data_IF_101278172477
#
_entry.id   IF_101278172477
#
_cell.length_a   1.000
_cell.length_b   1.000
_cell.length_c   1.000
_cell.angle_alpha   90.00
_cell.angle_beta   90.00
_cell.angle_gamma   90.00
#
_symmetry.space_group_name_H-M   'P 1'
#
loop_
_entity.id
_entity.type
_entity.pdbx_description
1 polymer ?
#
# COMPACT_ATOMS: atom_id res chain seq x y z
N UNK A 1 -40.43 22.70 15.22
CA UNK A 1 -39.87 20.70 14.98
C UNK A 1 -41.03 19.86 15.01
N UNK A 2 -40.88 19.24 13.85
CA UNK A 2 -41.93 18.32 13.49
C UNK A 2 -40.88 17.09 13.92
N UNK A 3 -41.05 16.51 15.39
CA UNK A 3 -40.56 15.13 15.59
C UNK A 3 -41.79 13.84 15.36
N UNK A 4 -41.50 13.10 14.39
CA UNK A 4 -42.36 12.06 13.81
C UNK A 4 -41.67 10.39 14.58
N UNK A 5 -42.29 9.92 15.19
CA UNK A 5 -41.79 8.87 15.66
C UNK A 5 -42.70 7.93 14.57
N UNK A 6 -41.47 7.13 13.90
CA UNK A 6 -41.74 6.16 12.64
C UNK A 6 -42.23 6.62 11.35
N UNK A 7 -42.36 7.94 10.58
CA UNK A 7 -42.93 8.08 9.85
C UNK A 7 -42.38 7.81 8.44
N UNK A 8 -43.44 7.56 7.36
CA UNK A 8 -42.77 7.16 6.40
C UNK A 8 -42.81 7.96 5.00
N UNK A 9 -42.29 9.49 4.79
CA UNK A 9 -42.40 9.75 3.47
C UNK A 9 -42.65 9.10 2.26
N UNK A 10 -43.41 9.29 1.60
CA UNK A 10 -44.22 8.84 0.56
C UNK A 10 -44.11 10.09 -0.71
N UNK A 11 -43.51 10.02 -1.52
CA UNK A 11 -43.86 10.79 -2.62
C UNK A 11 -44.30 10.55 -4.18
N UNK A 12 -45.35 10.19 -4.01
CA UNK A 12 -46.16 9.54 -4.97
C UNK A 12 -46.28 10.02 -6.57
N UNK A 13 -45.54 10.64 -6.93
CA UNK A 13 -45.75 11.62 -8.14
C UNK A 13 -44.31 12.13 -8.48
N UNK A 14 -44.17 12.33 -10.20
CA UNK A 14 -43.10 12.29 -10.69
C UNK A 14 -42.44 13.41 -10.51
N UNK A 15 -42.68 14.15 -9.22
CA UNK A 15 -42.06 15.55 -8.80
C UNK A 15 -40.95 15.02 -8.08
N UNK A 16 -39.87 15.43 -8.14
CA UNK A 16 -38.74 15.70 -7.02
C UNK A 16 -39.20 16.17 -5.62
N UNK A 17 -38.91 15.45 -4.78
CA UNK A 17 -38.94 16.04 -3.58
C UNK A 17 -37.49 16.69 -3.28
N UNK A 18 -37.52 17.82 -2.74
CA UNK A 18 -36.62 18.42 -2.19
C UNK A 18 -36.49 18.87 -0.95
N UNK A 19 -35.05 18.68 -0.27
CA UNK A 19 -35.14 19.10 0.84
C UNK A 19 -33.92 19.98 1.11
N UNK A 20 -34.35 21.53 1.27
CA UNK A 20 -33.76 22.41 1.20
C UNK A 20 -33.54 23.38 2.50
N UNK A 21 -32.20 23.29 2.67
CA UNK A 21 -32.05 24.25 3.87
C UNK A 21 -30.80 25.62 3.88
N UNK A 22 -30.98 26.59 4.49
CA UNK A 22 -29.84 27.81 4.10
C UNK A 22 -28.67 27.29 5.13
N UNK A 23 -28.44 25.95 5.41
CA UNK A 23 -27.46 25.52 6.14
C UNK A 23 -26.88 24.19 5.66
N UNK A 24 -26.59 23.53 6.59
CA UNK A 24 -25.96 21.91 6.82
C UNK A 24 -27.96 21.37 6.55
N UNK A 25 -27.74 20.37 5.72
CA UNK A 25 -29.03 19.56 5.52
C UNK A 25 -28.27 17.87 6.81
N UNK A 26 -28.69 17.86 7.61
CA UNK A 26 -28.71 16.53 7.79
C UNK A 26 -29.57 15.28 7.54
N UNK A 27 -29.93 14.36 7.48
CA UNK A 27 -29.99 13.01 7.16
C UNK A 27 -29.64 12.11 8.47
N UNK A 28 -30.08 12.12 9.52
CA UNK A 28 -29.90 10.83 10.14
C UNK A 28 -30.59 10.01 10.24
N UNK A 29 -30.25 8.66 10.67
CA UNK A 29 -30.86 7.16 10.85
C UNK A 29 -30.71 6.92 11.85
N UNK A 30 -30.87 7.07 13.24
CA UNK A 30 -31.01 6.65 14.74
C UNK A 30 -31.69 5.49 14.80
N UNK A 31 -31.14 4.09 14.50
CA UNK A 31 -31.39 3.16 15.27
C UNK A 31 -30.81 2.49 16.03
N UNK A 32 -32.04 2.30 17.09
CA UNK A 32 -31.15 1.42 18.28
C UNK A 32 -31.21 0.08 17.85
N UNK A 33 -29.93 -0.66 18.13
CA UNK A 33 -28.79 -1.33 17.91
C UNK A 33 -29.87 -2.61 18.28
N UNK A 34 -31.22 -2.76 17.51
CA UNK A 34 -31.83 -4.18 17.55
C UNK A 34 -32.56 -4.56 16.14
N UNK A 35 -31.57 -4.12 15.19
CA UNK A 35 -31.91 -4.77 13.85
C UNK A 35 -31.12 -4.32 12.99
N UNK A 36 -31.28 -4.52 11.72
CA UNK A 36 -29.95 -4.57 10.24
C UNK A 36 -30.35 -3.10 9.69
N UNK A 37 -30.04 -1.78 9.88
CA UNK A 37 -30.72 -0.76 9.67
C UNK A 37 -29.54 0.01 8.31
N UNK A 38 -30.20 0.49 7.19
CA UNK A 38 -29.46 1.21 6.51
C UNK A 38 -30.20 2.34 6.29
N UNK A 39 -28.79 3.73 5.86
CA UNK A 39 -29.19 4.78 5.19
C UNK A 39 -29.14 4.15 3.31
N UNK A 40 -30.00 3.85 2.70
CA UNK A 40 -29.78 3.84 1.22
C UNK A 40 -30.44 4.62 0.26
N UNK A 41 -29.02 4.98 -0.63
CA UNK A 41 -29.51 5.68 -1.99
C UNK A 41 -29.55 4.34 -3.09
N UNK A 42 -30.91 4.83 -3.39
CA UNK A 42 -31.22 3.76 -4.77
C UNK A 42 -31.23 4.41 -6.03
N UNK A 43 -30.92 3.70 -7.42
CA UNK A 43 -31.07 3.94 -8.48
C UNK A 43 -32.64 3.58 -8.98
N UNK A 44 -33.21 4.24 -9.72
CA UNK A 44 -35.01 4.49 -9.53
C UNK A 44 -35.30 2.83 -9.89
N UNK A 45 -34.31 1.71 -10.20
CA UNK A 45 -34.88 0.51 -9.97
C UNK A 45 -34.91 -0.40 -8.72
N UNK A 46 -34.48 0.47 -7.59
CA UNK A 46 -34.43 -0.19 -6.35
C UNK A 46 -33.17 -0.92 -6.14
N UNK A 47 -32.13 -0.40 -7.39
CA UNK A 47 -31.08 -1.15 -6.99
C UNK A 47 -30.56 -0.27 -5.68
N UNK A 48 -29.53 -0.61 -4.83
CA UNK A 48 -28.79 0.38 -4.20
C UNK A 48 -27.08 0.83 -4.95
N UNK A 49 -27.16 2.14 -4.75
CA UNK A 49 -25.86 2.98 -5.36
C UNK A 49 -25.12 3.31 -4.23
N UNK A 50 -25.22 3.24 -3.05
CA UNK A 50 -24.40 3.96 -1.80
C UNK A 50 -25.53 3.23 -0.85
N UNK A 51 -24.84 2.68 0.52
CA UNK A 51 -25.47 2.04 1.66
C UNK A 51 -24.26 2.15 2.34
N UNK A 52 -24.92 2.89 4.18
CA UNK A 52 -24.56 3.05 4.76
C UNK A 52 -25.21 1.82 6.19
N UNK A 53 -24.25 0.87 6.59
CA UNK A 53 -25.15 0.21 7.79
C UNK A 53 -25.07 0.89 9.51
N UNK A 54 -25.66 0.41 10.57
CA UNK A 54 -25.74 0.84 11.53
C UNK A 54 -24.17 1.05 12.20
N UNK A 55 -23.33 0.68 11.78
CA UNK A 55 -21.87 0.96 12.75
C UNK A 55 -20.73 1.84 11.43
N UNK A 56 -21.86 2.35 10.59
CA UNK A 56 -21.30 3.44 9.29
C UNK A 56 -20.16 2.91 8.64
N UNK A 57 -20.33 1.39 8.13
CA UNK A 57 -19.30 0.86 7.30
C UNK A 57 -20.09 1.43 5.76
N UNK A 58 -19.58 1.63 4.99
CA UNK A 58 -20.54 2.12 3.50
C UNK A 58 -20.17 1.18 2.58
N UNK A 59 -21.26 0.36 1.93
CA UNK A 59 -20.91 -0.25 1.08
C UNK A 59 -22.05 -0.07 -0.56
N UNK A 60 -21.63 -0.77 -1.33
CA UNK A 60 -22.35 -0.64 -2.54
C UNK A 60 -22.04 0.61 -3.37
N UNK A 61 -21.15 1.27 -2.93
CA UNK A 61 -20.79 2.18 -4.13
C UNK A 61 -20.54 2.13 -5.82
N UNK A 62 -21.53 2.11 -6.47
CA UNK A 62 -21.78 2.43 -8.00
C UNK A 62 -21.31 3.39 -8.11
N UNK A 63 -19.73 3.71 -8.51
CA UNK A 63 -19.24 4.92 -9.12
C UNK A 63 -17.88 5.29 -8.66
N UNK A 64 -17.70 6.75 -8.68
CA UNK A 64 -16.49 7.36 -7.36
C UNK A 64 -17.02 7.82 -6.38
N UNK A 65 -16.12 7.62 -5.24
CA UNK A 65 -15.69 8.54 -4.33
C UNK A 65 -15.12 9.39 -4.28
N UNK A 66 -14.99 10.84 -4.27
CA UNK A 66 -14.52 11.73 -4.68
C UNK A 66 -13.76 12.15 -2.83
N UNK A 67 -12.64 12.65 -2.69
CA UNK A 67 -11.98 13.13 -0.95
C UNK A 67 -11.25 13.82 -1.40
N UNK A 68 -11.63 15.32 -1.09
CA UNK A 68 -10.94 16.29 -1.45
C UNK A 68 -9.52 16.70 -0.58
N UNK A 69 -9.44 15.74 0.03
CA UNK A 69 -8.22 15.93 1.13
C UNK A 69 -7.75 14.11 1.76
N UNK A 70 -7.41 14.05 2.60
CA UNK A 70 -6.25 12.85 3.17
C UNK A 70 -7.39 11.89 3.65
N UNK A 71 -7.11 10.53 2.55
CA UNK A 71 -7.56 9.41 2.72
C UNK A 71 -6.83 8.88 3.94
N UNK A 72 -7.87 8.16 5.03
CA UNK A 72 -6.85 7.23 5.85
C UNK A 72 -7.43 6.07 5.79
N UNK A 73 -6.42 5.18 5.65
CA UNK A 73 -6.96 3.38 5.10
C UNK A 73 -6.80 3.10 6.95
N UNK A 74 -7.33 2.75 7.98
CA UNK A 74 -6.78 1.93 8.81
C UNK A 74 -7.20 0.43 8.77
N UNK A 75 -6.50 -0.61 8.57
CA UNK A 75 -6.41 -1.75 8.07
C UNK A 75 -5.49 -2.06 6.74
N UNK A 76 -5.50 -3.72 6.89
CA UNK A 76 -5.39 -4.23 5.28
C UNK A 76 -5.90 -4.27 4.56
N UNK A 77 -5.68 -3.70 3.53
CA UNK A 77 -6.91 -4.04 2.03
C UNK A 77 -6.24 -4.88 1.37
N UNK A 78 -7.07 -5.94 1.42
CA UNK A 78 -6.62 -7.36 1.45
C UNK A 78 -7.89 -8.05 0.84
N UNK A 79 -7.94 -7.80 -0.42
CA UNK A 79 -8.49 -9.03 -1.29
C UNK A 79 -7.61 -8.80 -2.45
N UNK A 80 -7.59 -9.80 -3.09
CA UNK A 80 -7.17 -10.77 -4.78
C UNK A 80 -7.60 -9.13 -5.76
N UNK A 81 -8.31 -8.46 -5.78
CA UNK A 81 -9.01 -7.62 -6.54
C UNK A 81 -9.20 -5.90 -6.36
N UNK A 82 -8.81 -5.76 -4.96
CA UNK A 82 -8.79 -4.28 -4.94
C UNK A 82 -7.83 -3.37 -5.28
N UNK A 83 -7.97 -2.82 -6.35
CA UNK A 83 -6.96 -1.80 -6.64
C UNK A 83 -7.55 -0.56 -6.28
N UNK A 84 -6.64 -0.23 -5.36
CA UNK A 84 -6.59 1.73 -4.84
C UNK A 84 -5.70 1.78 -6.26
N UNK A 85 -6.29 2.90 -6.95
CA UNK A 85 -5.25 3.40 -8.03
C UNK A 85 -5.09 4.82 -7.32
N UNK A 86 -4.13 4.95 -7.12
CA UNK A 86 -3.56 6.74 -6.39
C UNK A 86 -2.90 7.52 -7.37
N UNK A 87 -3.73 8.21 -8.31
CA UNK A 87 -3.41 9.08 -9.49
C UNK A 87 -2.67 10.06 -9.39
N UNK A 88 -2.02 10.51 -7.68
CA UNK A 88 -1.01 11.63 -7.65
C UNK A 88 -0.12 10.76 -6.35
N UNK A 89 0.90 11.68 -6.49
CA UNK A 89 2.30 10.95 -5.74
C UNK A 89 1.56 10.30 -4.25
N UNK A 90 1.62 8.84 -4.37
CA UNK A 90 1.29 7.90 -3.54
C UNK A 90 2.94 8.14 -2.83
N UNK A 91 2.94 8.22 -1.55
CA UNK A 91 3.87 8.26 -0.67
C UNK A 91 4.07 7.03 0.21
N UNK A 92 4.57 5.97 -0.65
CA UNK A 92 4.92 4.85 -0.27
C UNK A 92 6.14 5.11 0.91
N UNK A 93 6.24 5.18 2.32
CA UNK A 93 7.38 5.44 3.10
C UNK A 93 8.04 4.12 2.84
N UNK A 94 7.97 3.00 2.02
CA UNK A 94 8.71 1.82 1.66
C UNK A 94 9.98 2.30 0.80
N UNK A 95 11.02 2.14 0.97
CA UNK A 95 12.19 1.76 -0.09
C UNK A 95 12.03 1.36 -0.91
N UNK A 96 11.91 1.54 -2.04
CA UNK A 96 11.12 0.40 -2.92
C UNK A 96 12.95 0.29 -3.82
N UNK A 97 13.01 -1.08 -3.61
CA UNK A 97 14.61 -1.59 -4.55
C UNK A 97 14.14 -1.61 -5.73
N UNK A 98 14.49 -0.64 -6.65
CA UNK A 98 14.24 -1.11 -8.03
C UNK A 98 16.00 -1.12 -9.13
N UNK A 99 15.93 -1.98 -9.60
CA UNK A 99 16.91 -2.44 -10.61
C UNK A 99 17.96 -3.24 -9.77
N UNK A 100 17.94 -4.68 -9.21
CA UNK A 100 18.93 -4.79 -9.16
C UNK A 100 19.85 -5.95 -9.05
N UNK A 101 21.42 -5.86 -9.22
CA UNK A 101 22.07 -6.35 -10.36
C UNK A 101 23.73 -7.71 -8.90
N UNK A 102 23.67 -8.55 -9.55
CA UNK A 102 24.63 -9.34 -8.97
C UNK A 102 25.72 -9.11 -9.80
N UNK A 103 27.08 -8.26 -9.15
CA UNK A 103 28.18 -8.03 -9.61
C UNK A 103 29.19 -8.74 -9.01
N UNK A 104 29.97 -9.41 -9.77
CA UNK A 104 30.94 -10.64 -9.13
C UNK A 104 32.60 -10.33 -9.48
N UNK A 105 33.37 -10.87 -8.84
CA UNK A 105 35.06 -10.78 -9.02
C UNK A 105 35.70 -11.66 -8.35
N UNK A 106 36.59 -12.06 -8.71
CA UNK A 106 37.65 -13.07 -8.35
C UNK A 106 39.43 -12.90 -8.50
N UNK A 107 39.39 -12.64 -7.27
CA UNK A 107 41.01 -12.37 -7.00
C UNK A 107 41.85 -13.51 -6.97
N UNK A 108 42.44 -13.44 -8.04
CA UNK A 108 43.53 -14.71 -7.96
C UNK A 108 44.73 -14.11 -7.15
N UNK A 109 45.14 -15.02 -6.17
CA UNK A 109 46.32 -14.60 -5.28
C UNK A 109 46.01 -14.06 -4.20
N UNK A 110 44.75 -13.31 -3.75
CA UNK A 110 44.81 -12.78 -2.70
C UNK A 110 43.55 -13.66 -1.40
N UNK A 111 43.99 -13.26 -0.14
CA UNK A 111 42.88 -13.54 0.75
C UNK A 111 41.40 -12.88 0.59
N UNK A 112 41.64 -11.81 0.59
CA UNK A 112 40.57 -10.92 0.28
C UNK A 112 40.39 -10.48 -1.20
N UNK A 113 39.40 -9.90 -1.19
CA UNK A 113 38.83 -9.69 -2.53
C UNK A 113 36.93 -8.40 -2.57
N UNK A 114 37.50 -7.71 -3.04
CA UNK A 114 36.56 -6.48 -3.50
C UNK A 114 35.74 -6.26 -4.55
N UNK A 115 33.80 -6.05 -4.53
CA UNK A 115 33.62 -5.75 -5.37
C UNK A 115 33.15 -4.76 -5.26
N UNK A 116 32.68 -3.91 -6.31
CA UNK A 116 31.98 -2.43 -6.69
C UNK A 116 30.55 -2.31 -6.94
N UNK A 117 29.43 -1.96 -6.10
CA UNK A 117 28.19 -1.84 -7.41
C UNK A 117 28.81 -0.49 -8.40
N UNK A 118 27.86 -0.74 -9.15
CA UNK A 118 28.02 0.08 -10.47
C UNK A 118 27.41 1.84 -9.63
N UNK A 119 28.17 2.86 -10.53
CA UNK A 119 27.14 3.79 -9.95
C UNK A 119 25.78 4.21 -9.75
N UNK A 120 25.09 4.99 -8.60
CA UNK A 120 23.91 4.84 -8.60
C UNK A 120 23.59 3.97 -7.76
N UNK A 121 23.80 2.37 -7.54
CA UNK A 121 23.69 1.51 -7.00
C UNK A 121 24.05 1.63 -5.56
N UNK A 122 23.21 0.72 -4.34
CA UNK A 122 23.65 0.70 -3.12
C UNK A 122 23.94 -0.87 -3.01
N UNK A 123 24.95 -1.33 -2.18
CA UNK A 123 25.19 -2.81 -1.59
C UNK A 123 24.10 -2.87 -0.34
N UNK A 124 23.14 -4.08 -1.03
CA UNK A 124 22.21 -4.91 -0.02
C UNK A 124 22.63 -5.74 0.48
N UNK A 125 23.10 -6.84 0.18
CA UNK A 125 23.85 -7.75 0.54
C UNK A 125 25.00 -8.74 -0.42
N UNK A 126 25.70 -9.43 0.29
CA UNK A 126 26.94 -10.28 -0.91
C UNK A 126 27.35 -11.82 -0.12
N UNK A 127 28.12 -12.02 -0.82
CA UNK A 127 28.88 -13.32 -0.08
C UNK A 127 30.20 -13.32 -0.63
N UNK A 128 30.81 -14.45 -0.08
CA UNK A 128 31.97 -14.68 -0.49
C UNK A 128 32.20 -16.29 -0.95
N UNK A 129 32.80 -16.56 -1.79
CA UNK A 129 32.94 -17.70 -2.80
C UNK A 129 34.39 -18.48 -2.01
N UNK A 130 34.22 -19.61 -1.15
CA UNK A 130 36.24 -19.92 -0.79
C UNK A 130 36.46 -20.74 -1.11
N UNK A 131 37.49 -21.13 -1.88
CA UNK A 131 37.91 -22.71 -2.42
C UNK A 131 37.59 -24.10 -1.78
N UNK A 132 37.17 -23.56 -0.07
CA UNK A 132 37.48 -25.01 0.92
C UNK A 132 35.73 -25.40 1.06
N UNK A 133 34.71 -24.47 0.27
CA UNK A 133 33.45 -24.26 0.30
C UNK A 133 32.96 -23.54 1.45
N UNK A 134 33.77 -22.51 2.11
CA UNK A 134 33.08 -21.62 3.13
C UNK A 134 32.09 -20.87 2.29
N UNK A 135 31.30 -20.99 2.75
CA UNK A 135 30.34 -19.41 2.08
C UNK A 135 30.15 -18.57 3.47
N UNK A 136 30.69 -17.36 3.21
CA UNK A 136 30.61 -16.56 4.77
C UNK A 136 29.35 -15.80 4.00
N UNK A 137 28.45 -15.25 4.44
CA UNK A 137 27.02 -14.77 4.36
C UNK A 137 27.09 -13.61 5.54
N UNK A 138 28.48 -13.83 6.09
CA UNK A 138 27.77 -13.02 7.29
C UNK A 138 28.80 -11.63 7.47
N UNK A 139 28.79 -10.47 7.10
CA UNK A 139 29.38 -9.59 7.50
C UNK A 139 28.25 -8.28 6.60
N UNK A 140 27.53 -7.22 7.06
CA UNK A 140 26.59 -6.33 6.65
C UNK A 140 27.77 -5.37 6.31
N UNK A 141 26.97 -5.09 4.59
CA UNK A 141 28.43 -4.49 4.03
C UNK A 141 29.27 -3.25 4.78
N UNK A 142 30.04 -3.53 4.20
CA UNK A 142 31.57 -2.90 5.07
C UNK A 142 31.34 -1.07 4.21
N UNK A 143 30.57 -1.04 3.38
CA UNK A 143 30.00 0.32 3.37
C UNK A 143 29.06 0.30 1.94
N UNK A 144 28.33 1.66 1.81
CA UNK A 144 27.24 1.57 0.50
C UNK A 144 27.54 0.98 -0.71
N UNK A 145 28.70 1.20 -1.53
CA UNK A 145 29.24 1.11 -2.64
C UNK A 145 29.92 -0.26 -2.73
N UNK A 146 30.31 -0.69 -2.12
CA UNK A 146 31.43 -2.17 -2.19
C UNK A 146 31.06 -3.14 -1.68
N UNK A 147 31.34 -4.09 -1.46
CA UNK A 147 31.66 -5.36 -0.88
C UNK A 147 32.65 -6.22 -0.54
N UNK A 148 33.42 -6.39 0.65
CA UNK A 148 34.61 -7.02 0.55
C UNK A 148 34.87 -8.34 1.52
N UNK A 149 34.97 -9.05 1.42
CA UNK A 149 35.25 -10.57 1.57
C UNK A 149 36.34 -10.74 2.10
N UNK A 150 36.95 -11.85 2.89
CA UNK A 150 37.79 -12.33 3.49
C UNK A 150 38.19 -13.83 3.19
N UNK A 151 38.70 -14.79 2.60
CA UNK A 151 38.86 -15.91 2.82
C UNK A 151 40.24 -16.33 3.64
N UNK A 152 40.56 -17.07 4.86
CA UNK A 152 42.48 -17.51 4.59
C UNK A 152 42.65 -18.43 3.57
N UNK A 153 42.44 -18.40 2.67
CA UNK A 153 43.06 -19.10 1.28
C UNK A 153 43.36 -18.23 -0.07
N UNK A 154 44.27 -18.42 -0.76
CA UNK A 154 43.81 -18.01 -1.99
C UNK A 154 42.84 -18.15 -2.89
N UNK A 155 42.43 -17.10 -4.22
CA UNK A 155 41.71 -17.43 -5.08
C UNK A 155 39.83 -17.51 -4.60
N UNK A 156 39.90 -16.37 -4.11
CA UNK A 156 38.67 -16.07 -3.50
C UNK A 156 37.69 -15.71 -4.59
N UNK A 157 36.19 -15.58 -4.80
CA UNK A 157 35.37 -15.18 -5.46
C UNK A 157 34.54 -14.15 -4.35
N UNK A 158 34.33 -13.24 -4.84
CA UNK A 158 33.35 -12.25 -3.98
C UNK A 158 31.89 -11.74 -5.27
N UNK A 159 30.81 -11.70 -4.24
CA UNK A 159 29.78 -11.28 -4.89
C UNK A 159 28.80 -10.30 -4.27
N UNK A 160 28.49 -9.14 -5.04
CA UNK A 160 27.52 -8.14 -4.01
C UNK A 160 26.10 -8.26 -4.92
N UNK A 161 25.08 -7.91 -4.34
CA UNK A 161 23.94 -7.42 -4.78
C UNK A 161 23.90 -6.08 -4.22
N UNK A 162 23.35 -5.30 -5.45
CA UNK A 162 23.49 -4.21 -5.63
C UNK A 162 21.83 -3.57 -6.27
N UNK A 163 21.35 -2.79 -5.78
CA UNK A 163 20.44 -2.00 -6.07
C UNK A 163 20.29 -0.39 -5.86
N UNK A 164 19.14 -0.03 -7.04
CA UNK A 164 18.65 1.73 -6.81
C UNK A 164 18.06 1.67 -5.52
N UNK A 165 17.98 2.85 -4.65
CA UNK A 165 17.42 2.71 -3.17
C UNK A 165 16.61 3.88 -3.47
N UNK A 166 14.98 3.65 -4.18
CA UNK A 166 14.49 5.00 -4.70
C UNK A 166 13.66 5.44 -3.02
N UNK A 167 13.55 7.02 -3.45
CA UNK A 167 13.96 7.47 -2.19
C UNK A 167 11.91 7.86 -2.31
#
# INVERSE_FOLDING_TARGET
DLSMGGGYFNFSHTGAAFINGNHNVQVRVDTDSNGSNYFKINNGDNNSIFQVDEFGHISNILGSVTIDDSLVVTGAISDDNSDVAINDNLDVSNTVLMGYERVSNTCGGEVSCTVSCTPDKKVIGGGIDCPDGYNVVDSYPGGDSSWTGRCNHIGVGVYAICARIGD
#
